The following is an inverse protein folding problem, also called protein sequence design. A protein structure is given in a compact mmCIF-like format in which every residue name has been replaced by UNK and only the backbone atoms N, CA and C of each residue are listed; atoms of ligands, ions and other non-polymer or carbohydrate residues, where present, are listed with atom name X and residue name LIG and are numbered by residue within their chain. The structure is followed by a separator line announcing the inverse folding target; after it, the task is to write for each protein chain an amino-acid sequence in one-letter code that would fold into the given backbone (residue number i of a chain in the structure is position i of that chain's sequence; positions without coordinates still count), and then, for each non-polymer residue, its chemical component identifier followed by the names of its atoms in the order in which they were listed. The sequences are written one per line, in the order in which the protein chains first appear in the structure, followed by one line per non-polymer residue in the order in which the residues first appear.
data_IF_163520590391
#
_entry.id   IF_163520590391
#
_cell.length_a   1.000
_cell.length_b   1.000
_cell.length_c   1.000
_cell.angle_alpha   90.00
_cell.angle_beta   90.00
_cell.angle_gamma   90.00
#
_symmetry.space_group_name_H-M   'P 1'
#
loop_
_entity.id
_entity.type
_entity.pdbx_description
1 polymer ?
#
# COMPACT_ATOMS: atom_id res chain seq x y z
N UNK A 1 -8.72 31.66 -40.58
CA UNK A 1 -8.86 30.50 -39.96
C UNK A 1 -10.54 30.58 -39.44
N UNK A 2 -11.45 29.40 -39.62
CA UNK A 2 -12.48 29.70 -39.53
C UNK A 2 -12.82 29.28 -37.60
N UNK A 3 -14.01 30.10 -37.69
CA UNK A 3 -14.89 30.27 -36.51
C UNK A 3 -14.73 29.01 -35.79
N UNK A 4 -15.58 27.84 -36.52
CA UNK A 4 -15.47 26.15 -36.40
C UNK A 4 -14.29 25.81 -35.97
N UNK A 5 -12.71 26.13 -36.07
CA UNK A 5 -11.70 25.62 -35.45
C UNK A 5 -11.08 26.02 -34.50
N UNK A 6 -11.55 27.38 -33.88
CA UNK A 6 -11.44 28.01 -32.78
C UNK A 6 -12.22 27.39 -31.68
N UNK A 7 -13.82 26.98 -32.28
CA UNK A 7 -14.76 26.75 -31.19
C UNK A 7 -14.00 24.84 -31.08
N UNK A 8 -13.89 24.22 -32.03
CA UNK A 8 -13.25 22.81 -31.61
C UNK A 8 -11.98 22.88 -30.79
N UNK A 9 -11.42 23.60 -30.85
CA UNK A 9 -10.06 23.65 -29.58
C UNK A 9 -9.99 23.99 -28.58
N UNK A 10 -11.47 24.94 -28.38
CA UNK A 10 -11.31 25.19 -27.18
C UNK A 10 -12.28 24.13 -26.39
N UNK A 11 -12.92 23.88 -27.17
CA UNK A 11 -13.96 22.71 -26.63
C UNK A 11 -12.62 21.14 -26.24
N UNK A 12 -11.69 21.18 -26.86
CA UNK A 12 -11.23 19.96 -27.10
C UNK A 12 -9.76 20.56 -25.60
N UNK A 13 -9.39 22.15 -25.22
CA UNK A 13 -8.50 22.33 -24.16
C UNK A 13 -9.73 22.14 -22.83
N UNK A 14 -10.68 22.59 -22.97
CA UNK A 14 -11.75 22.34 -21.71
C UNK A 14 -12.39 21.20 -21.07
N UNK A 15 -11.84 19.58 -22.55
CA UNK A 15 -11.92 18.57 -21.84
C UNK A 15 -10.94 18.03 -21.20
N UNK A 16 -9.73 18.57 -21.68
CA UNK A 16 -8.36 18.31 -21.32
C UNK A 16 -8.20 18.88 -19.63
N UNK A 17 -9.21 19.92 -19.57
CA UNK A 17 -8.53 20.33 -18.26
C UNK A 17 -9.95 19.84 -17.21
N UNK A 18 -10.67 19.41 -17.55
CA UNK A 18 -11.99 18.08 -17.06
C UNK A 18 -11.48 17.08 -16.75
N UNK A 19 -10.25 16.73 -17.73
CA UNK A 19 -9.66 15.17 -16.64
C UNK A 19 -8.91 15.22 -15.53
N UNK A 20 -9.71 15.69 -14.52
CA UNK A 20 -9.25 15.58 -13.16
C UNK A 20 -9.12 13.56 -12.87
N UNK A 21 -8.15 13.70 -12.51
CA UNK A 21 -7.93 12.12 -11.85
C UNK A 21 -8.21 12.35 -10.95
N UNK A 22 -9.42 11.88 -10.37
CA UNK A 22 -9.55 11.24 -8.79
C UNK A 22 -8.09 10.43 -8.38
N UNK A 23 -7.57 11.09 -6.98
CA UNK A 23 -7.07 10.16 -6.51
C UNK A 23 -7.77 8.87 -5.87
N UNK A 24 -6.43 7.51 -5.93
CA UNK A 24 -7.04 6.23 -5.54
C UNK A 24 -8.00 6.48 -4.79
N UNK A 25 -8.48 5.80 -3.83
CA UNK A 25 -9.52 5.43 -2.90
C UNK A 25 -8.28 5.34 -1.31
N UNK A 26 -8.36 5.90 -0.51
CA UNK A 26 -7.60 5.34 0.79
C UNK A 26 -7.50 4.03 1.04
N UNK A 27 -6.44 3.72 1.74
CA UNK A 27 -6.57 1.64 2.10
C UNK A 27 -6.93 2.52 3.35
N UNK A 28 -7.57 1.40 4.31
CA UNK A 28 -8.26 1.29 5.72
C UNK A 28 -7.75 -0.05 6.18
N UNK A 29 -7.35 0.62 7.82
CA UNK A 29 -7.07 -0.18 8.56
C UNK A 29 -8.44 -1.47 9.02
N UNK A 30 -8.42 -2.08 10.09
CA UNK A 30 -8.84 -3.52 10.11
C UNK A 30 -9.79 -2.98 11.13
N UNK A 31 -9.74 -1.89 11.66
CA UNK A 31 -11.01 -0.41 12.29
C UNK A 31 -11.54 0.62 11.37
N UNK A 32 -11.00 -0.04 10.33
CA UNK A 32 -12.48 0.89 9.19
C UNK A 32 -11.03 2.64 9.00
N UNK A 33 -10.43 2.45 9.55
CA UNK A 33 -9.76 4.13 9.74
C UNK A 33 -8.85 4.11 8.38
N UNK A 34 -8.87 5.41 7.61
CA UNK A 34 -7.73 5.66 6.91
C UNK A 34 -6.37 4.66 7.29
N UNK A 35 -5.42 4.76 6.52
CA UNK A 35 -4.12 4.06 7.14
C UNK A 35 -3.37 6.33 6.95
N UNK A 36 -2.44 5.95 8.10
CA UNK A 36 -1.51 7.10 8.25
C UNK A 36 -0.26 7.01 8.41
N UNK A 37 0.21 7.94 7.83
CA UNK A 37 1.58 7.95 7.28
C UNK A 37 2.77 8.13 8.61
N UNK A 38 1.72 8.70 9.74
CA UNK A 38 2.40 9.13 10.92
C UNK A 38 1.87 7.63 12.29
N UNK A 39 1.67 6.94 11.59
CA UNK A 39 1.03 5.58 12.41
C UNK A 39 1.92 4.63 11.69
N UNK A 40 1.80 3.19 12.68
CA UNK A 40 2.33 2.03 12.36
C UNK A 40 1.56 1.01 12.64
N UNK A 41 1.85 -0.19 11.51
CA UNK A 41 0.69 -1.21 11.36
C UNK A 41 1.46 -2.74 11.10
N UNK A 42 0.78 -3.52 11.18
CA UNK A 42 1.12 -4.70 11.23
C UNK A 42 0.12 -5.15 10.02
N UNK A 43 1.05 -5.69 9.19
CA UNK A 43 0.86 -6.63 7.90
C UNK A 43 0.28 -8.06 8.17
N UNK A 44 -0.90 -8.28 7.87
CA UNK A 44 -1.34 -9.30 8.17
C UNK A 44 -1.87 -10.44 6.94
N UNK A 45 -2.03 -11.18 6.99
CA UNK A 45 -2.96 -12.00 5.97
C UNK A 45 -4.38 -12.07 6.32
N UNK A 46 -5.06 -11.88 5.41
CA UNK A 46 -6.52 -11.10 5.35
C UNK A 46 -7.49 -12.63 6.01
N UNK A 47 -6.79 -13.92 5.45
CA UNK A 47 -7.16 -15.41 6.31
C UNK A 47 -5.90 -15.76 7.26
N UNK A 48 -6.26 -15.57 8.62
CA UNK A 48 -5.21 -16.00 9.95
C UNK A 48 -4.87 -17.30 9.57
N UNK A 49 -5.22 -18.35 8.70
CA UNK A 49 -5.11 -19.53 8.38
C UNK A 49 -3.86 -19.67 7.57
N UNK A 50 -3.34 -18.65 7.00
CA UNK A 50 -2.38 -18.44 6.22
C UNK A 50 -0.91 -18.17 6.91
N UNK A 51 -1.28 -18.02 7.89
CA UNK A 51 0.37 -17.82 8.88
C UNK A 51 0.07 -16.35 9.28
N UNK A 52 0.72 -15.96 10.21
CA UNK A 52 1.09 -14.46 11.16
C UNK A 52 1.56 -13.33 9.78
N UNK A 53 1.81 -12.10 11.08
CA UNK A 53 2.21 -10.98 9.71
C UNK A 53 3.29 -10.75 9.57
N UNK A 54 4.12 -9.58 8.87
CA UNK A 54 5.99 -9.77 8.54
C UNK A 54 6.50 -9.41 9.50
N UNK A 55 7.79 -10.30 9.49
CA UNK A 55 9.53 -10.36 10.02
C UNK A 55 10.19 -10.20 9.39
N UNK A 56 12.01 -10.53 10.24
CA UNK A 56 12.81 -10.13 9.70
C UNK A 56 13.32 -11.50 9.94
N UNK A 57 14.06 -12.40 8.91
CA UNK A 57 14.53 -13.84 8.99
C UNK A 57 15.69 -13.93 8.31
N UNK A 58 16.12 -14.38 9.00
CA UNK A 58 17.86 -15.11 7.94
C UNK A 58 17.43 -15.64 6.28
N UNK A 59 18.16 -15.53 5.15
CA UNK A 59 17.86 -15.84 4.12
C UNK A 59 19.38 -16.39 3.56
N UNK A 60 18.74 -17.49 2.59
CA UNK A 60 20.00 -18.44 1.69
C UNK A 60 21.15 -18.89 2.35
N UNK A 61 20.61 -19.14 4.20
CA UNK A 61 22.06 -19.74 4.55
C UNK A 61 23.04 -19.13 5.05
N UNK A 62 23.10 -17.67 4.97
CA UNK A 62 23.97 -16.80 5.60
C UNK A 62 22.42 -15.84 6.80
N UNK A 63 23.37 -15.80 7.95
CA UNK A 63 22.68 -14.94 9.50
C UNK A 63 21.88 -13.79 8.56
N UNK A 64 22.62 -12.74 7.89
CA UNK A 64 22.90 -11.76 7.19
C UNK A 64 23.28 -11.43 5.58
N UNK A 65 22.29 -10.73 5.21
CA UNK A 65 21.67 -9.70 5.46
C UNK A 65 19.77 -10.76 5.90
N UNK A 66 19.49 -10.05 6.51
CA UNK A 66 18.12 -10.50 7.09
C UNK A 66 17.03 -9.66 5.46
N UNK A 67 15.98 -10.74 5.74
CA UNK A 67 15.15 -10.80 4.51
C UNK A 67 13.69 -10.77 4.82
N UNK A 68 12.61 -9.56 5.04
CA UNK A 68 10.79 -9.63 5.08
C UNK A 68 10.80 -11.40 5.01
N UNK A 69 10.40 -11.53 5.55
CA UNK A 69 9.53 -13.37 6.02
C UNK A 69 8.06 -13.05 6.67
N UNK A 70 7.53 -13.98 6.44
CA UNK A 70 6.20 -14.07 7.17
C UNK A 70 6.15 -15.28 8.38
N UNK A 71 5.77 -14.69 9.33
CA UNK A 71 5.64 -15.75 10.35
C UNK A 71 4.55 -16.71 9.81
N UNK A 72 5.17 -18.21 10.59
CA UNK A 72 4.24 -19.08 10.16
C UNK A 72 2.61 -19.11 11.26
N UNK A 73 3.23 -18.77 12.43
CA UNK A 73 1.88 -18.51 13.16
C UNK A 73 0.89 -18.08 13.43
N UNK A 74 -0.29 -17.82 12.69
CA UNK A 74 -1.46 -17.10 13.00
C UNK A 74 -1.38 -15.72 13.85
N UNK A 75 -0.96 -16.37 15.20
CA UNK A 75 -1.10 -15.57 16.39
C UNK A 75 -0.15 -14.67 16.29
N UNK A 76 1.07 -14.28 15.20
CA UNK A 76 2.20 -13.87 15.66
C UNK A 76 1.90 -12.39 14.62
N UNK A 77 1.70 -11.12 15.09
CA UNK A 77 1.52 -10.15 14.12
C UNK A 77 2.74 -9.66 13.50
N UNK A 78 3.96 -10.42 13.97
CA UNK A 78 5.38 -9.63 13.72
C UNK A 78 5.65 -8.53 13.97
N UNK A 79 5.94 -7.60 12.93
CA UNK A 79 6.78 -6.59 13.33
C UNK A 79 6.72 -4.93 12.41
N UNK A 80 5.32 -4.04 13.29
CA UNK A 80 4.53 -2.89 12.38
C UNK A 80 5.06 -1.89 11.72
N UNK A 81 6.47 -1.84 11.55
CA UNK A 81 7.13 -1.10 10.75
C UNK A 81 7.75 -1.63 9.18
N UNK A 82 7.54 -2.90 9.10
CA UNK A 82 7.72 -3.73 7.86
C UNK A 82 6.88 -4.27 6.93
N UNK A 83 6.51 -3.30 5.94
CA UNK A 83 5.75 -3.66 4.66
C UNK A 83 4.83 -2.00 4.81
N UNK A 84 5.32 -1.23 4.78
CA UNK A 84 4.41 0.03 4.68
C UNK A 84 5.32 1.32 4.05
N UNK A 85 5.93 0.73 2.74
CA UNK A 85 6.74 2.15 2.30
C UNK A 85 5.78 3.07 1.79
N UNK A 86 6.72 4.15 2.15
CA UNK A 86 6.35 5.61 1.84
C UNK A 86 6.43 5.87 0.77
N UNK A 87 5.94 6.39 -0.42
CA UNK A 87 6.64 7.20 -1.45
C UNK A 87 7.13 8.82 -0.75
N UNK A 88 8.07 9.21 -1.14
CA UNK A 88 8.68 10.99 -1.03
C UNK A 88 7.63 11.92 -1.01
N UNK A 89 6.68 11.73 -1.96
CA UNK A 89 4.89 12.31 -1.38
C UNK A 89 3.99 12.03 -0.94
N UNK A 90 4.61 11.23 0.24
CA UNK A 90 3.73 10.81 0.93
C UNK A 90 1.92 9.71 0.87
N UNK A 91 1.90 9.67 -0.72
CA UNK A 91 0.88 9.64 -1.73
C UNK A 91 0.34 7.50 -1.92
N UNK A 92 1.54 7.04 -1.83
CA UNK A 92 1.33 5.78 -1.91
C UNK A 92 2.05 4.71 -1.16
N UNK A 93 1.72 3.68 -0.82
CA UNK A 93 1.99 2.49 -0.07
C UNK A 93 1.60 1.19 -1.17
N UNK A 94 2.69 0.90 -1.09
CA UNK A 94 3.66 -0.20 -2.14
C UNK A 94 3.76 -1.56 -1.32
N UNK A 95 2.79 -2.57 -1.12
CA UNK A 95 3.83 -3.91 -1.69
C UNK A 95 3.48 -4.05 -2.52
N UNK A 96 5.28 -4.04 -3.14
CA UNK A 96 5.24 -4.60 -4.18
C UNK A 96 5.40 -6.04 -4.46
N UNK A 97 4.57 -6.24 -5.48
CA UNK A 97 4.32 -7.96 -5.47
C UNK A 97 4.41 -8.81 -6.80
N UNK A 98 5.20 -9.05 -7.52
CA UNK A 98 5.20 -10.15 -8.18
C UNK A 98 4.26 -11.19 -8.30
N UNK A 99 3.81 -11.11 -8.88
CA UNK A 99 2.13 -12.81 -8.71
C UNK A 99 2.42 -13.91 -7.66
N UNK A 100 1.88 -14.73 -7.05
CA UNK A 100 0.28 -13.97 -7.04
C UNK A 100 0.49 -13.43 -5.87
N UNK A 101 -0.71 -12.40 -5.89
CA UNK A 101 -0.78 -11.27 -4.64
C UNK A 101 -1.16 -12.41 -3.47
N UNK A 102 -1.16 -11.93 -2.34
CA UNK A 102 -1.59 -12.22 -1.00
C UNK A 102 -2.32 -11.26 -0.65
N UNK A 103 -3.42 -11.25 -0.31
CA UNK A 103 -4.30 -10.51 0.11
C UNK A 103 -4.29 -9.98 1.88
N UNK A 104 -3.72 -8.74 1.95
CA UNK A 104 -3.54 -8.32 2.93
C UNK A 104 -4.47 -7.36 4.21
N UNK A 105 -4.54 -7.28 5.31
CA UNK A 105 -5.03 -6.44 6.22
C UNK A 105 -4.13 -5.39 7.04
N UNK A 106 -4.23 -4.54 6.63
CA UNK A 106 -3.74 -3.44 8.11
C UNK A 106 -4.01 -3.63 9.45
N UNK A 107 -3.46 -3.69 10.62
CA UNK A 107 -3.59 -3.79 11.92
C UNK A 107 -3.00 -2.41 12.34
N UNK A 108 -3.51 -1.50 13.36
CA UNK A 108 -2.79 -0.84 13.63
C UNK A 108 -2.45 -1.11 14.87
N UNK A 109 -1.21 -0.31 15.35
CA UNK A 109 0.19 -1.09 15.94
C UNK A 109 -0.45 0.05 17.60
N UNK A 110 -0.20 -1.16 18.93
CA UNK A 110 -0.04 -0.48 20.17
C UNK A 110 0.48 0.88 19.74
N UNK A 111 0.56 1.92 20.60
CA UNK A 111 1.97 2.82 21.20
C UNK A 111 3.06 2.34 21.49
N UNK A 112 4.30 2.88 21.42
CA UNK A 112 5.57 2.32 21.58
C UNK A 112 5.35 2.86 23.16
#
# INVERSE_FOLDING_TARGET
MSSRRVGLLFISLLALALSCSADPPPVHDTDGNELRADANYYVLPANRAHGGGLTMAPGHGRRCPLFVSQEADGQRDGLPDLGVFRDLKGGAWFLGATEPYHVVVFKKAPPA
#
